data_IF_174740068837
#
_entry.id   IF_174740068837
#
_cell.length_a   1.000
_cell.length_b   1.000
_cell.length_c   1.000
_cell.angle_alpha   90.00
_cell.angle_beta   90.00
_cell.angle_gamma   90.00
#
_symmetry.space_group_name_H-M   'P 1'
#
loop_
_entity.id
_entity.type
_entity.pdbx_description
1 polymer ?
#
# COMPACT_ATOMS: atom_id res chain seq x y z
N UNK A 1 2.54 19.55 -22.79
CA UNK A 1 2.94 20.62 -22.58
C UNK A 1 3.14 20.41 -20.68
N UNK A 2 2.38 20.03 -20.28
CA UNK A 2 1.74 19.72 -18.54
C UNK A 2 2.70 18.88 -18.18
N UNK A 3 3.31 17.77 -18.37
CA UNK A 3 3.88 16.99 -17.98
C UNK A 3 5.38 16.82 -18.27
N UNK A 4 5.72 18.46 -18.76
CA UNK A 4 7.27 18.52 -19.12
C UNK A 4 7.91 19.31 -18.24
N UNK A 5 6.37 20.54 -17.56
CA UNK A 5 7.00 21.23 -16.09
C UNK A 5 7.42 20.43 -15.08
N UNK A 6 6.48 19.08 -14.76
CA UNK A 6 6.94 18.22 -13.30
C UNK A 6 7.80 17.14 -13.71
N UNK A 7 8.58 17.45 -14.94
CA UNK A 7 9.62 16.21 -15.09
C UNK A 7 10.89 17.30 -15.05
N UNK A 8 10.75 18.90 -15.28
CA UNK A 8 11.93 19.90 -15.57
C UNK A 8 12.05 20.11 -14.05
N UNK A 9 10.46 20.28 -13.33
CA UNK A 9 10.59 20.36 -11.44
C UNK A 9 11.29 19.08 -10.74
N UNK A 10 11.07 18.05 -10.96
CA UNK A 10 11.78 16.73 -10.47
C UNK A 10 13.10 16.58 -10.76
N UNK A 11 13.91 16.93 -12.03
CA UNK A 11 15.28 17.06 -12.36
C UNK A 11 15.68 18.30 -11.41
N UNK A 12 15.26 19.14 -10.68
CA UNK A 12 15.68 20.50 -10.45
C UNK A 12 16.32 19.71 -8.75
N UNK A 13 14.52 19.12 -8.27
CA UNK A 13 14.03 19.79 -6.54
C UNK A 13 14.88 17.97 -6.24
N UNK A 14 14.71 17.18 -7.39
CA UNK A 14 14.28 15.51 -6.52
C UNK A 14 14.49 15.29 -5.38
N UNK A 15 12.60 15.63 -5.23
CA UNK A 15 12.28 15.48 -3.36
C UNK A 15 12.06 13.89 -3.37
N UNK A 16 12.46 13.87 -1.88
CA UNK A 16 12.43 12.51 -1.18
C UNK A 16 11.18 11.93 -1.16
N UNK A 17 10.96 10.70 -1.62
CA UNK A 17 9.86 9.81 -1.63
C UNK A 17 9.97 8.98 -0.25
N UNK A 18 9.02 8.92 0.47
CA UNK A 18 8.34 8.31 1.96
C UNK A 18 7.74 7.52 0.93
N UNK A 19 7.69 6.18 1.72
CA UNK A 19 6.61 5.51 1.48
C UNK A 19 6.00 4.55 2.54
N UNK A 20 4.84 4.46 2.92
CA UNK A 20 4.47 4.18 4.58
C UNK A 20 3.19 3.39 4.00
N UNK A 21 3.70 2.01 4.41
CA UNK A 21 3.09 0.64 3.86
C UNK A 21 2.10 0.34 5.57
N UNK A 22 1.21 0.78 5.59
CA UNK A 22 0.53 0.57 7.05
C UNK A 22 0.36 -0.79 7.37
N UNK A 23 0.34 -1.54 8.30
CA UNK A 23 -0.04 -2.57 8.93
C UNK A 23 -1.65 -2.51 8.67
N UNK A 24 -2.51 -3.17 8.05
CA UNK A 24 -3.62 -4.07 7.82
C UNK A 24 -4.35 -2.04 8.01
N UNK A 25 -4.07 -1.04 7.42
CA UNK A 25 -4.64 -0.12 7.66
C UNK A 25 -5.94 0.15 5.97
N UNK A 26 -7.01 0.08 6.46
CA UNK A 26 -8.43 0.04 5.37
C UNK A 26 -9.34 0.92 5.92
N UNK A 27 -9.93 1.58 4.88
CA UNK A 27 -11.21 1.83 5.62
C UNK A 27 -12.51 1.39 5.38
N UNK A 28 -12.92 0.91 6.45
CA UNK A 28 -13.78 -0.54 6.64
C UNK A 28 -15.29 0.37 6.41
N UNK A 29 -15.70 2.12 6.30
CA UNK A 29 -16.94 2.58 5.56
C UNK A 29 -17.32 2.04 4.44
N UNK A 30 -16.90 1.26 3.96
CA UNK A 30 -17.13 0.08 2.57
C UNK A 30 -18.65 -0.83 3.25
N UNK A 31 -18.31 -0.93 4.45
CA UNK A 31 -19.75 -1.66 4.91
C UNK A 31 -20.60 -0.87 4.97
N UNK A 32 -21.96 -1.67 4.57
CA UNK A 32 -22.64 -0.84 5.12
C UNK A 32 -23.46 -0.59 6.51
N UNK A 33 -23.58 -1.68 6.75
CA UNK A 33 -24.05 -1.83 8.27
C UNK A 33 -22.91 -0.80 8.96
N UNK A 34 -22.06 -1.08 8.99
CA UNK A 34 -20.84 -0.23 9.65
C UNK A 34 -21.29 1.24 9.50
N UNK A 35 -21.38 1.49 8.64
CA UNK A 35 -22.28 2.65 8.13
C UNK A 35 -23.04 3.21 8.61
N UNK A 36 -23.96 2.36 8.79
CA UNK A 36 -25.44 2.22 9.82
C UNK A 36 -25.53 2.70 11.40
N UNK A 37 -24.58 1.86 11.59
CA UNK A 37 -23.77 1.66 13.00
C UNK A 37 -23.20 3.46 13.89
N UNK A 38 -23.02 4.08 12.23
CA UNK A 38 -22.40 5.26 12.51
C UNK A 38 -21.24 5.59 12.18
N UNK A 39 -20.43 4.50 11.58
CA UNK A 39 -18.59 4.61 11.66
C UNK A 39 -18.59 5.29 9.88
N UNK A 40 -17.64 6.73 9.94
CA UNK A 40 -17.32 7.34 8.93
C UNK A 40 -16.00 7.20 8.61
N UNK A 41 -15.17 6.26 8.78
CA UNK A 41 -13.84 5.95 8.41
C UNK A 41 -12.75 6.57 9.12
N UNK A 42 -11.60 6.35 8.85
CA UNK A 42 -10.80 7.31 9.59
C UNK A 42 -11.21 8.99 9.11
N UNK A 43 -11.06 9.57 10.53
CA UNK A 43 -11.10 10.70 10.27
C UNK A 43 -10.09 11.90 9.55
N UNK A 44 -9.12 11.87 10.20
CA UNK A 44 -7.67 12.11 9.45
C UNK A 44 -7.13 12.22 7.98
N UNK A 45 -7.18 10.79 7.34
CA UNK A 45 -7.44 10.25 6.54
C UNK A 45 -8.26 10.55 5.54
N UNK A 46 -9.21 11.04 5.68
CA UNK A 46 -10.40 11.02 4.87
C UNK A 46 -10.77 12.44 4.55
N UNK A 47 -10.31 13.63 5.72
CA UNK A 47 -10.32 14.82 5.93
C UNK A 47 -8.95 15.20 4.98
N UNK A 48 -7.81 15.05 4.80
CA UNK A 48 -6.84 15.29 4.11
C UNK A 48 -7.33 16.04 2.92
N UNK A 49 -7.20 17.18 2.56
CA UNK A 49 -7.64 18.08 1.46
C UNK A 49 -7.11 18.06 0.08
N UNK A 50 -5.10 17.82 0.15
CA UNK A 50 -4.23 18.70 -0.27
C UNK A 50 -3.65 17.33 -1.47
N UNK A 51 -4.08 16.02 -1.15
CA UNK A 51 -3.80 15.09 -2.11
C UNK A 51 -3.42 15.08 -3.19
N UNK A 52 -2.50 14.29 -3.82
CA UNK A 52 -1.86 14.44 -5.37
C UNK A 52 -3.25 13.58 -6.00
N UNK A 53 -3.17 12.43 -4.97
CA UNK A 53 -4.25 11.16 -5.75
C UNK A 53 -4.86 10.30 -4.49
N UNK A 54 -5.79 9.90 -4.68
CA UNK A 54 -6.23 8.84 -3.57
C UNK A 54 -7.03 8.21 -4.29
N UNK A 55 -7.45 6.72 -3.59
CA UNK A 55 -8.59 6.00 -3.52
C UNK A 55 -8.73 4.42 -2.73
N UNK A 56 -9.57 4.14 -3.12
CA UNK A 56 -9.01 2.47 -3.09
C UNK A 56 -8.21 1.44 -3.89
N UNK A 57 -7.37 0.65 -2.93
CA UNK A 57 -6.38 -0.35 -3.35
C UNK A 57 -7.22 -1.43 -3.52
N UNK A 58 -7.05 -2.75 -4.35
CA UNK A 58 -7.10 -4.13 -4.20
C UNK A 58 -5.81 -4.38 -4.23
N UNK A 59 -5.27 -5.29 -2.86
CA UNK A 59 -4.22 -5.91 -2.68
C UNK A 59 -4.70 -7.01 -3.07
N UNK A 60 -3.51 -8.34 -3.15
CA UNK A 60 -3.94 -9.29 -3.58
C UNK A 60 -3.82 -10.31 -2.00
N UNK A 61 -3.48 -9.80 -1.08
CA UNK A 61 -3.69 -10.52 -0.20
C UNK A 61 -5.01 -10.16 0.92
N UNK A 62 -5.40 -10.86 1.84
CA UNK A 62 -6.31 -10.12 3.32
C UNK A 62 -6.04 -11.40 4.35
N UNK A 63 -6.25 -10.61 5.57
CA UNK A 63 -5.95 -10.64 6.96
C UNK A 63 -4.34 -11.09 6.86
N UNK A 64 -3.78 -11.00 6.64
CA UNK A 64 -2.22 -11.07 6.44
C UNK A 64 -1.65 -11.37 5.22
N UNK A 65 0.32 -11.55 4.95
CA UNK A 65 0.85 -11.90 3.57
C UNK A 65 1.04 -10.84 2.76
N UNK A 66 1.26 -9.53 4.22
CA UNK A 66 2.10 -8.46 3.71
C UNK A 66 3.35 -8.49 3.06
N UNK A 67 4.12 -9.22 2.93
CA UNK A 67 5.07 -9.66 1.67
C UNK A 67 4.71 -9.70 0.24
N UNK A 68 3.45 -9.80 -0.10
CA UNK A 68 2.63 -9.64 -1.38
C UNK A 68 2.94 -8.69 -1.34
N UNK A 69 1.95 -7.57 -0.94
CA UNK A 69 1.59 -6.06 -1.17
C UNK A 69 2.86 -5.14 -1.38
N UNK A 70 4.28 -5.35 -0.43
CA UNK A 70 5.68 -5.28 -0.69
C UNK A 70 6.33 -5.39 -2.60
N UNK A 71 5.95 -6.54 -2.56
CA UNK A 71 6.49 -7.31 -3.43
C UNK A 71 5.76 -6.33 -4.69
N UNK A 72 4.13 -6.46 -4.81
CA UNK A 72 3.76 -5.93 -5.91
C UNK A 72 3.88 -4.27 -5.76
N UNK A 73 3.97 -3.53 -4.90
CA UNK A 73 3.94 -2.07 -4.75
C UNK A 73 5.87 -1.89 -5.24
N UNK A 74 7.22 -2.69 -4.70
CA UNK A 74 8.27 -2.36 -5.03
C UNK A 74 8.69 -2.93 -6.50
N UNK A 75 8.44 -4.05 -7.31
CA UNK A 75 8.55 -4.18 -8.72
C UNK A 75 7.24 -3.77 -9.39
N UNK A 76 6.19 -3.33 -9.03
CA UNK A 76 5.30 -3.29 -10.18
C UNK A 76 4.47 -4.67 -10.76
N UNK A 77 5.32 -5.79 -10.41
CA UNK A 77 4.46 -7.33 -10.70
C UNK A 77 3.54 -7.31 -9.79
N UNK A 78 2.46 -7.76 -10.72
CA UNK A 78 1.18 -8.41 -9.63
C UNK A 78 1.40 -9.86 -9.27
N UNK A 79 0.79 -10.17 -8.12
CA UNK A 79 1.01 -11.56 -7.68
C UNK A 79 -0.49 -13.01 -8.37
N UNK A 80 -1.18 -12.01 -9.29
CA UNK A 80 -2.56 -12.52 -9.93
C UNK A 80 -1.98 -13.64 -10.76
N UNK A 81 -0.27 -13.36 -11.29
CA UNK A 81 0.18 -14.26 -12.44
C UNK A 81 1.47 -14.97 -11.63
N UNK A 82 1.55 -15.06 -10.54
CA UNK A 82 2.55 -16.17 -9.61
C UNK A 82 1.40 -16.88 -8.89
N UNK A 83 -0.15 -16.80 -8.41
CA UNK A 83 -0.63 -17.76 -8.49
C UNK A 83 -1.09 -17.16 -6.48
N UNK A 84 -2.11 -17.74 -6.34
CA UNK A 84 -3.08 -17.76 -4.87
C UNK A 84 -2.32 -18.17 -4.42
N UNK A 85 -1.93 -17.42 -2.92
CA UNK A 85 -0.88 -18.10 -1.56
C UNK A 85 -0.07 -18.23 -1.68
N UNK A 86 0.49 -18.02 -2.84
CA UNK A 86 1.86 -18.15 -3.28
C UNK A 86 2.86 -16.57 -2.58
N UNK A 87 3.85 -16.68 -1.93
CA UNK A 87 4.75 -15.91 -1.92
C UNK A 87 5.89 -15.75 -2.29
N UNK A 88 5.85 -14.21 -3.12
CA UNK A 88 7.41 -14.35 -3.96
C UNK A 88 8.70 -14.31 -3.03
N UNK A 89 8.78 -13.55 -2.10
CA UNK A 89 9.66 -13.90 -1.70
C UNK A 89 10.31 -14.90 -0.86
N UNK A 90 9.61 -15.52 -0.68
CA UNK A 90 9.77 -17.03 -0.42
C UNK A 90 10.17 -18.39 -1.45
N UNK A 91 9.87 -17.77 -2.34
CA UNK A 91 10.06 -18.95 -3.79
C UNK A 91 11.11 -17.97 -4.53
N UNK A 92 11.25 -16.98 -4.66
CA UNK A 92 12.45 -16.77 -5.13
C UNK A 92 13.40 -15.65 -4.85
N UNK A 93 14.85 -15.83 -5.15
CA UNK A 93 15.58 -14.94 -4.99
C UNK A 93 15.41 -13.55 -6.16
N UNK A 94 15.63 -12.43 -5.76
CA UNK A 94 15.21 -11.50 -6.15
C UNK A 94 16.15 -10.24 -7.31
N UNK A 95 17.74 -11.11 -7.05
CA UNK A 95 18.80 -10.11 -7.28
C UNK A 95 18.52 -9.28 -8.56
N UNK A 96 17.80 -10.39 -10.25
CA UNK A 96 17.59 -9.69 -11.21
C UNK A 96 16.78 -9.11 -10.87
N UNK A 97 15.69 -9.08 -10.57
CA UNK A 97 14.53 -8.46 -10.74
C UNK A 97 14.50 -6.76 -10.47
N UNK A 98 14.38 -6.37 -11.37
CA UNK A 98 14.05 -4.08 -11.19
C UNK A 98 12.47 -4.30 -9.78
N UNK A 99 13.57 -3.22 -9.26
CA UNK A 99 12.41 -2.51 -8.33
C UNK A 99 12.57 -0.90 -8.11
N UNK A 100 11.51 -0.43 -7.16
CA UNK A 100 11.42 0.83 -7.31
C UNK A 100 12.86 1.53 -6.49
N UNK A 101 13.37 0.53 -5.67
CA UNK A 101 14.66 0.72 -5.51
C UNK A 101 15.59 1.30 -6.05
N UNK A 102 16.09 -0.13 -6.74
CA UNK A 102 16.47 0.28 -7.93
C UNK A 102 16.52 1.51 -8.95
N UNK A 103 15.44 1.42 -9.74
CA UNK A 103 15.23 2.98 -10.23
C UNK A 103 15.45 4.22 -9.46
N UNK A 104 15.36 4.20 -8.65
CA UNK A 104 15.57 5.48 -8.04
C UNK A 104 16.88 5.61 -7.32
N UNK A 105 17.62 4.60 -7.28
CA UNK A 105 18.89 4.69 -7.37
C UNK A 105 20.19 4.77 -8.29
N UNK A 106 19.50 4.37 -9.58
CA UNK A 106 19.65 4.89 -10.82
C UNK A 106 19.82 6.49 -10.87
N UNK A 107 18.36 7.16 -10.53
CA UNK A 107 18.73 8.52 -9.76
C UNK A 107 19.30 9.22 -9.08
N UNK A 108 20.20 8.45 -8.57
CA UNK A 108 20.83 9.38 -7.40
C UNK A 108 19.90 9.64 -6.02
N UNK A 109 19.26 8.68 -5.51
CA UNK A 109 18.79 8.18 -4.12
C UNK A 109 19.11 7.44 -3.69
N UNK A 110 19.51 7.73 -2.37
CA UNK A 110 19.94 6.30 -0.90
C UNK A 110 18.13 5.98 -1.13
N UNK A 111 18.57 4.57 -0.79
CA UNK A 111 17.27 3.86 -0.60
C UNK A 111 17.19 3.02 0.65
N UNK A 112 16.53 3.42 1.82
CA UNK A 112 15.95 2.41 3.10
C UNK A 112 14.96 1.63 3.32
N UNK A 113 14.55 0.64 3.61
CA UNK A 113 14.01 -0.23 3.99
C UNK A 113 13.59 0.06 5.71
N UNK A 114 12.41 0.10 6.09
CA UNK A 114 11.78 -0.16 7.79
C UNK A 114 11.42 -0.88 7.85
N UNK A 115 11.25 -2.03 9.48
CA UNK A 115 10.41 -2.65 9.29
C UNK A 115 10.27 -3.39 10.81
N UNK A 116 9.81 -2.62 11.79
CA UNK A 116 9.94 -2.93 12.95
C UNK A 116 9.62 -4.19 13.67
N UNK A 117 10.04 -5.65 13.30
CA UNK A 117 9.72 -6.68 13.35
C UNK A 117 11.19 -7.77 13.07
N UNK A 118 11.13 -8.93 13.44
CA UNK A 118 12.25 -9.90 13.07
C UNK A 118 12.58 -10.05 11.17
N UNK A 119 13.57 -9.43 10.99
CA UNK A 119 14.30 -9.29 9.80
C UNK A 119 14.10 -10.70 9.08
N UNK A 120 13.98 -11.75 9.26
CA UNK A 120 13.90 -12.80 9.19
C UNK A 120 12.67 -13.40 8.06
N UNK A 121 11.86 -12.57 8.90
CA UNK A 121 10.16 -12.62 8.71
C UNK A 121 10.20 -12.47 6.90
N UNK A 122 9.70 -13.16 6.40
CA UNK A 122 9.40 -13.41 4.56
C UNK A 122 11.15 -13.36 3.86
N UNK A 123 12.04 -13.23 4.85
CA UNK A 123 13.24 -13.30 4.27
C UNK A 123 13.06 -11.92 3.77
N UNK A 124 13.03 -11.09 4.63
CA UNK A 124 13.29 -9.01 4.51
C UNK A 124 14.71 -9.24 4.71
N UNK A 125 15.89 -9.70 5.65
CA UNK A 125 17.57 -9.43 5.27
C UNK A 125 18.27 -9.50 4.07
N UNK A 126 17.36 -10.50 3.66
CA UNK A 126 17.78 -10.79 2.38
C UNK A 126 17.29 -9.89 0.84
N UNK A 127 15.87 -10.43 0.94
CA UNK A 127 15.71 -9.59 -0.03
C UNK A 127 15.20 -7.87 -0.34
N UNK A 128 14.95 -7.40 0.55
CA UNK A 128 15.56 -5.70 0.26
C UNK A 128 16.78 -5.76 -0.03
N UNK A 129 18.01 -5.89 0.17
CA UNK A 129 19.38 -6.16 -0.16
C UNK A 129 19.23 -6.52 -1.49
N UNK A 130 18.39 -7.72 -2.12
CA UNK A 130 18.00 -8.17 -3.49
C UNK A 130 17.30 -7.26 -4.06
N UNK A 131 16.50 -6.66 -3.70
CA UNK A 131 15.60 -5.92 -4.68
C UNK A 131 16.00 -3.69 -4.54
N UNK A 132 17.76 -3.69 -3.71
CA UNK A 132 18.44 -2.46 -3.81
C UNK A 132 18.43 -1.56 -3.04
N UNK A 133 18.06 -2.15 -2.11
CA UNK A 133 17.99 -1.31 -0.61
C UNK A 133 19.11 -1.30 0.16
N UNK A 134 19.80 -0.24 0.38
CA UNK A 134 21.33 -0.10 1.05
C UNK A 134 21.33 -0.59 2.26
N UNK A 135 20.15 -0.14 2.66
CA UNK A 135 20.25 -0.05 4.66
C UNK A 135 18.86 -0.81 4.96
N UNK A 136 18.40 -1.51 5.89
CA UNK A 136 17.67 -2.28 6.42
C UNK A 136 17.14 -1.96 7.83
N UNK A 137 15.99 -1.11 8.75
CA UNK A 137 16.01 -1.14 9.79
C UNK A 137 14.89 -1.68 10.46
N UNK A 138 15.43 -2.77 11.24
CA UNK A 138 14.49 -4.24 11.89
C UNK A 138 14.23 -3.50 13.54
N UNK A 139 13.40 -4.50 14.35
CA UNK A 139 13.17 -4.52 15.40
C UNK A 139 14.30 -3.96 16.31
N UNK A 140 15.77 -4.29 16.41
CA UNK A 140 16.77 -4.40 16.49
C UNK A 140 16.88 -2.68 16.59
N UNK A 141 16.79 -1.73 15.32
CA UNK A 141 16.49 -0.69 15.37
C UNK A 141 15.71 0.25 16.17
N UNK A 142 14.96 -0.30 16.84
CA UNK A 142 13.64 0.13 17.61
C UNK A 142 14.10 -0.17 18.96
N UNK A 143 15.58 -0.09 19.65
CA UNK A 143 15.26 -0.95 21.17
C UNK A 143 14.32 0.76 21.74
N UNK A 144 13.71 0.24 22.93
CA UNK A 144 12.73 1.10 23.88
C UNK A 144 11.84 1.78 23.06
N UNK A 145 11.42 1.29 21.71
CA UNK A 145 10.18 1.83 21.56
C UNK A 145 8.67 1.64 22.40
N UNK A 146 7.92 2.58 21.66
CA UNK A 146 6.73 2.07 22.11
C UNK A 146 5.67 1.37 21.94
N UNK A 147 5.19 0.67 22.47
CA UNK A 147 4.20 -0.33 21.55
C UNK A 147 2.34 -0.17 21.60
N UNK A 148 1.60 -0.14 20.72
CA UNK A 148 0.33 -0.65 20.78
C UNK A 148 -0.14 -1.38 20.26
N UNK A 149 -1.19 -1.98 20.75
CA UNK A 149 -1.98 -2.86 20.19
C UNK A 149 -0.93 -4.59 19.96
N UNK A 150 -0.45 -4.66 18.40
CA UNK A 150 0.88 -5.74 18.70
C UNK A 150 1.96 -5.53 18.17
N UNK A 151 2.29 -3.95 17.92
CA UNK A 151 3.73 -4.04 17.57
C UNK A 151 3.84 -2.32 17.99
N UNK A 152 5.28 -1.88 17.85
CA UNK A 152 5.63 -0.69 17.70
C UNK A 152 4.71 0.55 17.00
N UNK A 153 5.01 1.41 17.94
CA UNK A 153 3.70 2.36 17.29
C UNK A 153 4.11 3.17 16.28
N UNK A 154 3.28 3.59 15.05
CA UNK A 154 3.31 4.01 14.33
C UNK A 154 3.96 5.40 14.02
N UNK A 155 3.96 6.31 14.89
CA UNK A 155 4.62 7.06 14.88
C UNK A 155 6.09 7.22 15.69
N UNK A 156 6.30 6.14 16.05
CA UNK A 156 8.16 5.98 16.48
C UNK A 156 8.80 5.25 14.88
N UNK A 157 7.72 4.83 13.93
CA UNK A 157 8.46 4.53 12.40
C UNK A 157 8.40 5.86 11.71
N UNK A 158 7.35 6.92 12.16
CA UNK A 158 7.39 8.52 11.74
C UNK A 158 8.81 9.16 12.45
N UNK A 159 8.92 8.97 13.45
CA UNK A 159 10.14 9.82 14.33
C UNK A 159 11.32 9.24 13.62
N UNK A 160 11.74 7.90 13.26
CA UNK A 160 12.53 7.66 12.55
C UNK A 160 12.85 8.16 10.97
N UNK A 161 11.96 8.25 10.70
CA UNK A 161 12.28 8.95 9.25
C UNK A 161 12.12 10.21 9.15
N UNK A 162 11.38 10.99 10.12
CA UNK A 162 12.03 12.55 10.21
C UNK A 162 13.21 12.60 10.74
N UNK A 163 14.14 11.60 11.47
CA UNK A 163 15.21 11.82 11.94
C UNK A 163 15.81 11.46 10.82
N UNK A 164 16.17 10.71 9.64
CA UNK A 164 16.92 10.33 8.21
C UNK A 164 16.62 11.50 7.64
N UNK A 165 14.90 11.96 7.70
CA UNK A 165 14.88 13.42 6.60
C UNK A 165 16.07 14.48 6.77
N UNK A 166 16.53 14.47 8.65
CA UNK A 166 16.95 15.67 8.92
C UNK A 166 18.66 15.51 8.99
N UNK A 167 19.27 14.36 9.08
CA UNK A 167 20.49 14.11 8.73
C UNK A 167 20.97 13.68 7.74
N UNK A 168 20.51 13.40 6.38
CA UNK A 168 20.92 13.32 5.28
C UNK A 168 20.24 14.35 4.25
N UNK A 169 20.94 15.26 3.68
CA UNK A 169 20.31 15.68 2.57
C UNK A 169 20.31 15.51 1.15
N UNK A 170 21.18 14.39 1.19
CA UNK A 170 20.83 13.91 -0.17
C UNK A 170 19.03 13.04 -0.53
N UNK A 171 18.51 13.29 -1.74
CA UNK A 171 17.79 12.83 -2.10
C UNK A 171 17.21 11.01 -2.08
N UNK A 172 16.30 10.72 -1.17
CA UNK A 172 16.18 9.24 -0.34
C UNK A 172 14.84 8.66 -0.85
N UNK A 173 14.88 7.72 -0.97
CA UNK A 173 13.68 6.53 -0.85
C UNK A 173 13.75 5.62 0.33
N UNK A 174 12.94 6.03 0.93
CA UNK A 174 12.27 5.69 2.28
C UNK A 174 11.33 4.52 2.44
N UNK A 175 11.42 2.96 2.49
CA UNK A 175 10.21 2.37 2.92
C UNK A 175 10.28 1.68 4.00
N UNK A 176 8.60 2.30 4.76
CA UNK A 176 8.14 1.65 6.01
C UNK A 176 7.15 0.64 6.06
N UNK A 177 7.31 -0.42 6.63
CA UNK A 177 6.39 -1.40 6.55
C UNK A 177 5.83 -1.62 7.99
N UNK A 178 4.86 -0.62 8.86
CA UNK A 178 4.58 -0.61 10.40
C UNK A 178 3.99 -2.23 10.91
N UNK A 179 3.87 -2.13 11.90
CA UNK A 179 3.60 -3.30 13.17
C UNK A 179 2.63 -2.94 13.57
N UNK A 180 1.85 -1.55 14.34
CA UNK A 180 1.13 -1.35 15.10
C UNK A 180 -0.33 -1.99 15.25
N UNK A 181 -0.89 -2.22 14.02
CA UNK A 181 -2.46 -2.62 13.32
C UNK A 181 -2.36 -4.05 13.45
N UNK A 182 -1.47 -5.35 13.45
CA UNK A 182 -0.96 -6.50 13.14
C UNK A 182 -1.94 -7.00 13.89
N UNK A 183 -2.77 -8.18 13.40
CA UNK A 183 -4.07 -8.99 13.22
C UNK A 183 -3.59 -9.94 15.08
N UNK A 184 -4.52 -9.95 15.36
CA UNK A 184 -4.93 -10.57 16.61
C UNK A 184 -4.99 -10.18 17.27
N UNK A 185 -7.06 -9.78 16.81
CA UNK A 185 -7.86 -8.23 17.64
C UNK A 185 -8.58 -8.82 18.54
N UNK A 186 -8.12 -9.71 19.95
CA UNK A 186 -8.67 -10.12 21.07
C UNK A 186 -9.13 -9.21 21.98
N UNK A 187 -9.97 -8.94 22.75
CA UNK A 187 -10.40 -8.10 23.86
C UNK A 187 -9.55 -7.84 24.87
N UNK A 188 -8.86 -6.87 24.89
CA UNK A 188 -8.21 -6.39 26.09
C UNK A 188 -6.63 -5.79 25.68
N UNK A 189 -6.51 -6.13 24.11
CA UNK A 189 -5.16 -5.83 23.68
C UNK A 189 -4.92 -3.99 23.21
N UNK A 190 -5.94 -3.69 23.63
CA UNK A 190 -5.88 -1.95 23.47
C UNK A 190 -6.64 -0.93 24.71
N UNK A 191 -5.86 -0.19 25.05
CA UNK A 191 -6.28 0.80 26.40
C UNK A 191 -8.21 0.76 26.11
N UNK A 192 -8.78 0.05 27.39
CA UNK A 192 -10.28 0.18 27.52
C UNK A 192 -11.17 1.54 27.32
N UNK A 193 -10.19 2.69 27.48
CA UNK A 193 -10.98 3.88 27.80
C UNK A 193 -10.83 4.69 26.07
N UNK A 194 -10.13 3.75 25.19
CA UNK A 194 -10.21 4.31 23.73
C UNK A 194 -11.15 2.94 23.15
N UNK A 195 -10.86 2.24 23.59
CA UNK A 195 -11.88 1.27 23.08
C UNK A 195 -13.35 1.44 22.52
N UNK A 196 -13.53 1.86 20.94
CA UNK A 196 -14.78 1.46 19.94
C UNK A 196 -15.83 0.72 20.39
N UNK A 197 -17.11 1.43 20.15
CA UNK A 197 -18.31 0.47 20.22
C UNK A 197 -19.40 0.42 19.32
N UNK A 198 -19.18 0.27 18.30
CA UNK A 198 -19.66 0.03 17.09
C UNK A 198 -20.71 -1.16 17.19
N UNK A 199 -21.78 -1.13 16.93
CA UNK A 199 -22.28 -2.40 16.49
C UNK A 199 -23.17 -2.99 15.76
N UNK A 200 -22.86 -3.89 14.76
CA UNK A 200 -22.99 -4.28 13.66
C UNK A 200 -24.12 -5.18 13.51
N UNK A 201 -25.50 -4.80 13.13
CA UNK A 201 -26.50 -5.46 12.90
C UNK A 201 -26.33 -7.16 11.66
N UNK A 202 -26.51 -8.01 12.51
CA UNK A 202 -26.46 -9.00 11.11
C UNK A 202 -24.72 -9.72 11.64
N UNK A 203 -23.99 -9.12 12.25
CA UNK A 203 -22.46 -9.73 13.36
C UNK A 203 -22.42 -10.34 14.01
N UNK A 204 -22.15 -11.22 14.43
CA UNK A 204 -21.69 -12.12 15.99
C UNK A 204 -21.27 -11.08 16.99
N UNK A 205 -21.17 -11.29 17.96
CA UNK A 205 -20.14 -11.00 19.33
C UNK A 205 -19.15 -11.11 19.14
N UNK A 206 -18.46 -12.19 18.57
CA UNK A 206 -16.85 -11.90 18.84
C UNK A 206 -16.74 -11.08 17.40
N UNK A 207 -17.34 -11.14 15.76
CA UNK A 207 -16.59 -10.01 15.01
C UNK A 207 -16.75 -8.89 15.55
N UNK A 208 -18.30 -8.60 16.28
CA UNK A 208 -18.27 -6.99 16.90
C UNK A 208 -17.30 -6.83 17.72
N UNK A 209 -16.51 -7.99 18.52
CA UNK A 209 -15.69 -7.14 19.36
C UNK A 209 -14.54 -7.36 18.69
N UNK A 210 -13.83 -7.80 17.87
CA UNK A 210 -12.62 -8.27 17.17
C UNK A 210 -12.86 -6.92 16.02
N UNK A 211 -13.98 -6.01 15.32
CA UNK A 211 -13.91 -5.22 14.71
C UNK A 211 -13.66 -4.09 15.59
N UNK A 212 -14.31 -4.10 16.73
CA UNK A 212 -13.91 -2.29 17.59
C UNK A 212 -12.38 -2.38 18.06
N UNK A 213 -12.29 -3.40 18.21
CA UNK A 213 -10.42 -3.39 18.63
C UNK A 213 -9.79 -2.91 17.53
N UNK A 214 -10.32 -3.59 15.93
CA UNK A 214 -9.32 -3.23 14.97
C UNK A 214 -9.66 -1.44 14.82
N UNK A 215 -11.03 -1.01 14.74
CA UNK A 215 -11.26 0.26 14.61
C UNK A 215 -10.48 1.24 15.57
N UNK A 216 -10.14 0.83 16.59
CA UNK A 216 -9.42 1.66 18.22
C UNK A 216 -7.59 1.63 17.56
N UNK A 217 -7.31 0.52 17.06
CA UNK A 217 -5.97 0.74 16.29
C UNK A 217 -5.75 1.48 15.23
N UNK A 218 -6.81 1.55 14.00
CA UNK A 218 -6.92 2.52 13.06
C UNK A 218 -7.31 3.58 13.67
N UNK A 219 -7.98 3.84 14.31
CA UNK A 219 -7.51 5.37 14.80
C UNK A 219 -6.47 5.97 15.82
N UNK A 220 -5.89 5.52 16.38
CA UNK A 220 -4.56 5.63 16.71
C UNK A 220 -3.39 5.75 15.85
N UNK A 221 -3.60 4.55 14.92
CA UNK A 221 -2.65 5.14 13.61
C UNK A 221 -2.92 6.57 12.70
N UNK A 222 -4.70 6.60 12.24
CA UNK A 222 -4.96 7.85 11.86
C UNK A 222 -4.32 9.25 12.94
N UNK A 223 -4.40 9.45 14.20
CA UNK A 223 -3.37 10.34 14.93
C UNK A 223 -2.27 9.97 14.40
N UNK A 224 -1.82 9.32 14.35
CA UNK A 224 -0.24 9.30 14.21
C UNK A 224 -0.02 9.58 12.97
N UNK A 225 -0.69 9.52 11.87
CA UNK A 225 -0.41 9.90 10.13
C UNK A 225 -0.96 11.95 9.97
N UNK A 226 -1.80 11.96 10.72
CA UNK A 226 -2.06 13.47 11.06
C UNK A 226 -0.41 14.08 11.86
N UNK A 227 -0.15 13.51 13.20
CA UNK A 227 1.37 14.01 13.49
C UNK A 227 2.25 13.88 12.51
N UNK A 228 2.45 13.10 12.15
CA UNK A 228 3.31 12.87 10.62
C UNK A 228 3.74 13.33 9.21
N UNK A 229 2.11 14.16 8.98
CA UNK A 229 1.71 14.89 7.79
C UNK A 229 2.48 16.56 8.26
N UNK A 230 1.61 16.79 9.77
CA UNK A 230 2.04 17.84 10.14
C UNK A 230 3.51 18.55 10.26
N UNK A 231 4.25 17.24 10.85
CA UNK A 231 5.57 17.51 10.92
C UNK A 231 6.42 17.69 9.43
N UNK A 232 6.37 16.98 8.41
CA UNK A 232 6.35 16.81 6.85
C UNK A 232 6.10 18.34 6.08
N UNK A 233 5.36 18.70 6.78
CA UNK A 233 4.98 20.25 6.05
C UNK A 233 5.80 21.41 6.51
N UNK A 234 6.36 20.97 8.02
CA UNK A 234 7.74 21.95 8.48
C UNK A 234 8.86 21.21 8.22
N UNK A 235 8.87 20.51 7.64
CA UNK A 235 10.89 19.78 7.62
C UNK A 235 11.21 19.88 6.70
N UNK A 236 11.25 21.32 6.06
CA UNK A 236 12.35 22.25 5.55
C UNK A 236 12.88 21.59 3.96
N UNK A 237 12.71 20.46 2.97
CA UNK A 237 13.22 19.84 2.39
C UNK A 237 11.79 19.56 1.61
N UNK A 238 11.56 19.09 0.23
CA UNK A 238 10.66 18.71 -0.80
C UNK A 238 10.41 17.44 -0.31
N UNK A 239 9.53 16.49 -0.11
CA UNK A 239 8.87 15.05 0.39
C UNK A 239 7.60 15.05 -0.23
N UNK A 240 7.66 13.64 -1.03
CA UNK A 240 6.47 13.24 -1.43
C UNK A 240 6.23 11.88 -0.72
N UNK A 241 4.76 11.52 0.02
CA UNK A 241 4.22 10.84 0.76
C UNK A 241 3.20 9.99 -0.04
N UNK A 242 3.86 8.24 -0.07
CA UNK A 242 2.98 7.06 -0.10
C UNK A 242 2.42 6.36 0.54
N UNK A 243 1.38 6.73 1.14
CA UNK A 243 0.73 5.88 1.82
C UNK A 243 -0.31 4.71 1.55
N UNK A 244 -0.74 3.72 1.89
CA UNK A 244 -1.18 2.73 1.80
C UNK A 244 -1.57 1.71 2.59
N UNK A 245 -2.84 0.90 3.15
CA UNK A 245 -2.75 -0.04 3.38
C UNK A 245 -2.40 -1.24 3.17
N UNK A 246 -1.61 -2.29 3.93
CA UNK A 246 -1.40 -3.67 2.98
C UNK A 246 -2.07 -4.83 2.45
N UNK A 247 -3.43 -4.51 3.26
CA UNK A 247 -4.49 -5.43 3.16
C UNK A 247 -5.62 -5.26 4.04
N UNK A 248 -6.90 -5.48 3.87
CA UNK A 248 -7.63 -5.50 4.91
C UNK A 248 -7.12 -6.39 5.82
N UNK A 249 -7.60 -6.24 7.57
CA UNK A 249 -7.38 -7.19 8.68
C UNK A 249 -8.15 -8.22 8.50
N UNK A 250 -7.75 -9.46 9.05
CA UNK A 250 -9.16 -10.19 9.47
C UNK A 250 -10.45 -10.08 9.53
N UNK A 251 -10.14 -9.64 10.95
CA UNK A 251 -11.22 -9.16 11.38
C UNK A 251 -12.53 -8.39 10.11
N UNK A 252 -11.96 -7.84 9.49
CA UNK A 252 -12.96 -7.24 8.09
C UNK A 252 -13.28 -8.98 7.43
N UNK A 253 -12.44 -9.67 7.19
CA UNK A 253 -12.67 -11.16 6.64
C UNK A 253 -14.04 -11.98 7.33
N UNK A 254 -13.89 -12.25 8.33
CA UNK A 254 -15.05 -12.43 9.65
C UNK A 254 -16.26 -11.53 9.44
N UNK A 255 -16.19 -10.36 9.32
CA UNK A 255 -17.50 -9.40 8.98
C UNK A 255 -17.65 -9.52 7.61
N UNK A 256 -17.11 -9.93 6.86
CA UNK A 256 -17.58 -10.05 5.06
C UNK A 256 -18.49 -11.16 5.42
N UNK A 257 -17.89 -12.61 5.40
CA UNK A 257 -18.74 -14.01 5.45
C UNK A 257 -20.07 -13.63 6.19
N UNK A 258 -20.05 -12.85 7.06
CA UNK A 258 -21.24 -13.40 8.60
C UNK A 258 -22.40 -12.14 7.32
N UNK A 259 -22.11 -10.72 7.06
CA UNK A 259 -23.07 -9.87 6.37
C UNK A 259 -23.35 -9.90 5.31
N UNK A 260 -22.46 -11.09 4.28
CA UNK A 260 -22.81 -11.13 2.25
C UNK A 260 -22.82 -12.78 2.62
N UNK A 261 -23.57 -13.74 2.93
CA UNK A 261 -23.34 -14.76 3.59
C UNK A 261 -23.83 -15.31 1.57
N UNK A 262 -24.51 -14.79 0.67
CA UNK A 262 -25.22 -14.99 -0.35
C UNK A 262 -24.39 -14.02 -1.54
N UNK A 263 -23.28 -13.47 -1.51
CA UNK A 263 -22.96 -12.90 -2.17
C UNK A 263 -22.10 -13.39 -3.72
N UNK A 264 -21.74 -13.11 -4.78
CA UNK A 264 -21.23 -14.14 -5.75
C UNK A 264 -19.97 -13.78 -5.20
N UNK A 265 -18.80 -14.57 -6.29
CA UNK A 265 -17.41 -15.40 -5.39
C UNK A 265 -16.92 -13.27 -5.75
N UNK A 266 -17.34 -13.06 -7.12
CA UNK A 266 -16.44 -11.53 -7.48
C UNK A 266 -16.59 -10.72 -6.76
N UNK A 267 -17.62 -10.71 -6.67
CA UNK A 267 -18.37 -9.04 -5.45
C UNK A 267 -17.75 -9.46 -4.36
N UNK A 268 -17.61 -10.65 -3.72
CA UNK A 268 -17.12 -11.06 -2.26
C UNK A 268 -15.65 -10.72 -2.00
N UNK A 269 -15.22 -11.51 -2.86
CA UNK A 269 -13.58 -10.93 -3.20
C UNK A 269 -13.16 -9.74 -3.86
N UNK A 270 -13.78 -9.09 -4.42
CA UNK A 270 -13.80 -7.23 -4.33
C UNK A 270 -13.40 -6.69 -2.97
N UNK A 271 -14.42 -6.92 -2.15
CA UNK A 271 -14.53 -6.07 -0.47
C UNK A 271 -13.42 -6.52 -0.09
N UNK A 272 -13.32 -8.10 0.26
CA UNK A 272 -12.48 -8.60 1.07
C UNK A 272 -11.03 -8.27 0.76
N UNK A 273 -10.41 -7.66 -0.15
CA UNK A 273 -8.67 -7.35 -1.26
C UNK A 273 -9.27 -6.20 -0.96
N UNK A 274 -9.80 -5.46 -0.67
CA UNK A 274 -10.04 -3.72 -0.56
C UNK A 274 -9.25 -3.30 0.49
N UNK A 275 -7.82 -2.37 -0.02
CA UNK A 275 -7.36 -1.82 1.24
C UNK A 275 -7.58 0.03 0.50
N UNK A 276 -6.72 1.09 0.77
CA UNK A 276 -7.03 2.59 0.59
C UNK A 276 -5.36 2.73 0.74
N UNK A 277 -5.19 4.13 -0.47
CA UNK A 277 -4.29 4.27 -0.54
C UNK A 277 -4.33 6.11 -0.87
N UNK A 278 -3.05 6.89 -0.67
CA UNK A 278 -3.11 8.27 -1.06
C UNK A 278 -1.53 8.39 -1.63
N UNK A 279 -1.76 9.51 -2.68
CA UNK A 279 -0.05 9.98 -2.45
C UNK A 279 -0.28 11.56 -2.19
N UNK A 280 0.49 12.28 -1.50
CA UNK A 280 0.56 13.75 -1.39
C UNK A 280 2.26 14.13 -1.19
N UNK A 281 1.94 15.48 -1.24
CA UNK A 281 3.40 16.18 -1.22
C UNK A 281 3.18 17.45 -0.66
N UNK A 282 4.52 17.59 0.61
CA UNK A 282 4.65 19.36 0.77
C UNK A 282 4.92 20.23 0.25
N UNK A 283 4.48 20.51 -1.23
CA UNK A 283 4.99 21.18 -2.17
C UNK A 283 4.43 21.11 -3.41
N UNK A 284 3.78 21.97 -3.92
CA UNK A 284 3.23 22.07 -5.19
C UNK A 284 4.11 21.42 -6.45
N UNK A 285 3.25 20.44 -7.09
CA UNK A 285 3.64 20.01 -8.30
C UNK A 285 3.96 20.65 -9.47
N UNK A 286 4.23 21.20 -9.94
CA UNK A 286 4.42 21.98 -11.04
C UNK A 286 3.89 21.76 -12.53
N UNK A 287 3.07 22.21 -12.60
CA UNK A 287 2.01 21.68 -14.07
C UNK A 287 0.76 20.38 -13.56
N UNK A 288 -0.25 20.71 -14.50
CA UNK A 288 -1.22 19.76 -14.00
C UNK A 288 -0.98 18.39 -14.88
N UNK A 289 -1.10 17.12 -14.26
CA UNK A 289 -0.34 15.72 -14.17
C UNK A 289 -1.84 15.52 -14.27
N UNK A 290 -3.12 15.19 -14.84
CA UNK A 290 -3.72 14.82 -14.82
C UNK A 290 -3.60 13.47 -15.58
N UNK A 291 -4.16 12.69 -14.60
CA UNK A 291 -4.05 11.30 -14.54
C UNK A 291 -5.97 10.93 -14.61
N UNK A 292 -6.02 10.30 -15.65
CA UNK A 292 -7.20 9.34 -15.66
C UNK A 292 -6.95 7.86 -14.15
N UNK A 293 -7.04 8.54 -13.21
CA UNK A 293 -6.44 6.98 -11.90
C UNK A 293 -8.03 7.01 -12.01
N UNK A 294 -8.55 5.58 -11.87
CA UNK A 294 -9.42 4.96 -11.08
C UNK A 294 -9.38 5.01 -9.69
N UNK A 295 -10.05 5.62 -9.31
CA UNK A 295 -11.04 5.33 -8.09
C UNK A 295 -10.35 4.37 -7.37
N UNK A 296 -9.85 3.00 -8.12
CA UNK A 296 -9.38 1.76 -7.61
C UNK A 296 -8.23 1.40 -8.30
N UNK A 297 -7.33 1.18 -7.97
CA UNK A 297 -6.22 0.76 -8.72
C UNK A 297 -6.06 -0.55 -8.29
N UNK A 298 -4.42 -1.41 -8.53
CA UNK A 298 -4.06 -2.52 -8.24
C UNK A 298 -2.71 -2.00 -7.33
N UNK A 299 -2.18 -2.19 -6.19
CA UNK A 299 -1.37 -2.43 -5.45
C UNK A 299 0.48 -2.08 -6.29
N UNK A 300 0.21 -3.11 -7.58
CA UNK A 300 1.42 -3.34 -8.24
C UNK A 300 1.59 -2.10 -9.31
N UNK A 301 0.26 -0.66 -9.08
CA UNK A 301 -0.10 0.22 -10.10
C UNK A 301 0.73 1.16 -9.27
N UNK A 302 1.00 1.85 -7.73
CA UNK A 302 0.63 2.83 -7.29
C UNK A 302 2.34 3.36 -7.49
N UNK A 303 3.43 3.15 -7.60
CA UNK A 303 4.80 3.43 -7.58
C UNK A 303 4.69 3.95 -9.11
N UNK A 304 3.94 3.12 -10.19
CA UNK A 304 4.20 3.90 -11.47
C UNK A 304 3.22 5.31 -11.58
N UNK A 305 1.61 5.50 -10.99
CA UNK A 305 1.14 6.67 -10.65
C UNK A 305 1.98 7.29 -9.77
N UNK A 306 2.48 7.38 -8.66
CA UNK A 306 3.08 8.28 -8.41
C UNK A 306 4.36 8.94 -8.97
N UNK A 307 5.41 8.00 -9.20
CA UNK A 307 6.45 8.40 -10.80
C UNK A 307 6.09 9.59 -11.74
N UNK A 308 4.77 8.85 -11.92
CA UNK A 308 4.17 9.35 -13.37
C UNK A 308 3.57 10.93 -12.64
N UNK A 309 3.22 11.36 -11.47
CA UNK A 309 2.26 12.52 -10.78
C UNK A 309 3.48 13.35 -10.63
N UNK A 310 4.63 13.05 -10.05
CA UNK A 310 5.48 13.86 -9.44
C UNK A 310 6.64 14.10 -10.48
N UNK A 311 6.10 13.44 -11.45
CA UNK A 311 7.19 13.91 -13.07
C UNK A 311 8.42 13.27 -13.05
N UNK A 312 8.70 12.26 -12.30
CA UNK A 312 9.99 11.43 -12.41
C UNK A 312 9.93 10.56 -13.59
N UNK A 313 11.38 9.88 -13.84
CA UNK A 313 11.33 8.98 -15.24
C UNK A 313 10.84 7.72 -14.43
N UNK A 314 9.67 7.05 -15.74
CA UNK A 314 9.75 5.50 -15.85
C UNK A 314 10.17 4.97 -16.44
N UNK A 315 10.41 3.70 -15.79
CA UNK A 315 11.22 2.75 -16.86
C UNK A 315 9.74 2.14 -18.09
N UNK A 316 10.53 1.44 -19.04
CA UNK A 316 9.45 0.91 -19.92
C UNK A 316 8.42 -0.03 -19.45
N UNK A 317 8.63 -0.65 -18.47
CA UNK A 317 7.62 -1.52 -17.79
C UNK A 317 6.51 -0.93 -17.00
N UNK A 318 6.85 0.36 -16.07
CA UNK A 318 6.46 1.19 -15.47
C UNK A 318 5.54 1.94 -16.31
N UNK A 319 6.07 2.42 -17.26
CA UNK A 319 4.97 3.43 -18.62
C UNK A 319 3.92 2.59 -19.23
N UNK A 320 4.53 0.87 -19.48
CA UNK A 320 2.85 0.08 -20.13
C UNK A 320 2.56 -0.13 -19.30
N UNK A 321 2.79 -0.36 -17.78
CA UNK A 321 1.64 -0.95 -16.51
C UNK A 321 0.97 0.32 -16.72
N UNK A 322 1.01 1.57 -16.67
CA UNK A 322 0.53 2.72 -16.67
C UNK A 322 -0.22 3.61 -17.70
N UNK A 323 0.10 2.32 -18.51
CA UNK A 323 -0.83 2.24 -20.14
C UNK A 323 -2.22 1.21 -19.77
N UNK A 324 -1.71 0.37 -19.23
CA UNK A 324 -2.71 -0.98 -18.85
C UNK A 324 -4.17 -0.52 -17.87
N UNK A 325 -3.21 0.43 -17.25
CA UNK A 325 -4.42 1.00 -16.24
C UNK A 325 -5.62 1.83 -16.79
N UNK A 326 -5.55 2.11 -17.97
CA UNK A 326 -6.61 2.42 -18.45
C UNK A 326 -7.32 2.20 -19.29
N UNK A 327 -7.23 0.79 -19.43
CA UNK A 327 -7.93 -0.11 -20.10
C UNK A 327 -8.46 -1.70 -19.08
N UNK A 328 -7.82 -1.69 -18.01
CA UNK A 328 -8.06 -2.71 -16.22
C UNK A 328 -7.24 -1.46 -15.89
N UNK A 329 -8.12 -1.00 -14.96
CA UNK A 329 -8.01 -0.27 -14.01
C UNK A 329 -7.12 -1.02 -12.67
N UNK A 330 -7.52 -2.25 -12.68
CA UNK A 330 -6.89 -2.93 -11.73
C UNK A 330 -6.76 -4.34 -11.96
N UNK A 331 -5.95 -4.91 -11.29
CA UNK A 331 -5.73 -6.89 -11.23
C UNK A 331 -5.04 -7.12 -9.97
N UNK A 332 -5.93 -7.95 -9.93
CA UNK A 332 -5.38 -8.63 -8.15
C UNK A 332 -5.72 -10.24 -8.19
N UNK A 333 -5.03 -11.11 -6.98
CA UNK A 333 -5.15 -12.49 -7.52
C UNK A 333 -6.53 -13.05 -7.10
N UNK A 334 -7.82 -12.67 -7.30
CA UNK A 334 -8.71 -13.41 -7.47
C UNK A 334 -9.67 -12.36 -8.86
N UNK A 335 -8.95 -11.88 -9.80
CA UNK A 335 -9.54 -11.02 -10.90
C UNK A 335 -9.13 -9.67 -10.98
N UNK A 336 -9.82 -8.93 -12.14
CA UNK A 336 -9.44 -7.49 -12.60
C UNK A 336 -11.19 -6.76 -12.90
N UNK A 337 -10.80 -5.41 -12.93
CA UNK A 337 -11.49 -4.87 -13.27
C UNK A 337 -11.45 -4.18 -14.62
N UNK A 338 -12.60 -4.24 -15.40
CA UNK A 338 -12.31 -3.61 -16.75
C UNK A 338 -12.66 -2.30 -16.68
N UNK A 339 -12.34 -1.47 -17.94
CA UNK A 339 -12.71 0.01 -18.14
C UNK A 339 -13.88 -0.11 -18.52
N UNK A 340 -14.89 -1.19 -18.50
CA UNK A 340 -16.66 -1.02 -18.30
C UNK A 340 -17.09 -0.84 -17.12
N UNK A 341 -16.31 -0.99 -16.07
CA UNK A 341 -16.77 -1.48 -14.81
C UNK A 341 -17.13 -2.67 -14.59
N UNK A 342 -16.98 -3.35 -15.17
CA UNK A 342 -17.17 -4.80 -15.05
C UNK A 342 -16.33 -5.83 -14.50
N UNK A 343 -16.05 -6.85 -13.64
CA UNK A 343 -15.32 -7.79 -13.13
C UNK A 343 -15.46 -8.78 -13.46
N UNK A 344 -14.23 -9.17 -13.76
CA UNK A 344 -13.71 -10.69 -14.44
C UNK A 344 -12.29 -11.29 -13.61
N UNK A 345 -12.77 -12.98 -13.94
CA UNK A 345 -12.19 -13.35 -13.38
C UNK A 345 -11.25 -13.59 -14.23
N UNK A 346 -9.85 -13.94 -13.56
CA UNK A 346 -8.24 -13.96 -14.77
C UNK A 346 -8.05 -15.37 -15.25
N UNK A 347 -8.86 -16.13 -15.50
CA UNK A 347 -9.01 -17.27 -16.36
C UNK A 347 -10.40 -17.39 -17.13
N UNK A 348 -11.24 -15.77 -17.37
CA UNK A 348 -12.23 -15.94 -18.18
C UNK A 348 -12.10 -15.29 -19.81
N UNK A 349 -11.79 -16.43 -20.51
CA UNK A 349 -11.76 -16.82 -21.61
C UNK A 349 -12.44 -15.80 -22.25
N UNK A 350 -13.88 -15.31 -22.16
CA UNK A 350 -14.77 -14.80 -22.87
C UNK A 350 -14.83 -12.58 -22.43
N UNK A 351 -13.71 -12.36 -21.87
CA UNK A 351 -13.67 -11.48 -21.48
C UNK A 351 -13.14 -10.05 -22.92
N UNK A 352 -13.49 -9.04 -22.92
CA UNK A 352 -12.92 -8.15 -23.94
C UNK A 352 -11.67 -7.82 -23.38
N UNK A 353 -11.10 -8.06 -22.34
CA UNK A 353 -9.51 -7.75 -22.28
C UNK A 353 -8.88 -8.81 -21.92
N UNK A 354 -9.35 -10.42 -22.39
CA UNK A 354 -8.17 -11.26 -22.48
C UNK A 354 -6.70 -10.76 -23.04
N UNK A 355 -6.81 -10.70 -24.05
CA UNK A 355 -5.44 -9.98 -25.07
C UNK A 355 -4.94 -8.78 -24.23
N UNK A 356 -5.22 -7.97 -23.32
CA UNK A 356 -4.65 -7.30 -23.12
C UNK A 356 -4.24 -7.94 -21.23
N UNK A 357 -4.81 -8.52 -20.69
CA UNK A 357 -4.37 -9.56 -19.36
C UNK A 357 -2.86 -10.46 -20.01
N UNK A 358 -3.17 -10.96 -21.11
CA UNK A 358 -1.81 -12.23 -22.02
C UNK A 358 -0.70 -10.99 -22.19
N UNK A 359 -1.04 -9.95 -22.63
CA UNK A 359 0.02 -8.94 -23.08
C UNK A 359 0.95 -8.26 -21.47
N UNK A 360 -0.27 -7.63 -20.36
CA UNK A 360 0.46 -7.74 -19.09
C UNK A 360 0.91 -9.02 -18.59
N UNK A 361 0.49 -10.09 -18.58
CA UNK A 361 1.76 -11.23 -18.21
C UNK A 361 2.64 -11.84 -19.05
N UNK A 362 2.83 -11.25 -20.07
CA UNK A 362 4.16 -11.81 -21.30
C UNK A 362 5.09 -10.59 -20.56
N UNK A 363 4.66 -9.18 -20.52
CA UNK A 363 5.54 -8.01 -19.82
C UNK A 363 6.09 -8.34 -18.48
N UNK A 364 5.12 -8.91 -17.51
CA UNK A 364 5.18 -9.56 -16.54
C UNK A 364 6.51 -10.67 -16.41
N UNK A 365 6.10 -11.38 -17.26
CA UNK A 365 7.56 -12.84 -17.39
C UNK A 365 8.61 -11.95 -17.80
N UNK A 366 8.66 -10.93 -18.60
CA UNK A 366 10.06 -10.91 -19.11
C UNK A 366 11.02 -9.82 -17.81
N UNK A 367 10.02 -8.65 -16.86
CA UNK A 367 10.25 -8.66 -16.07
C UNK A 367 10.70 -8.62 -14.93
N UNK A 368 9.96 -9.60 -14.48
CA UNK A 368 10.31 -10.57 -13.21
C UNK A 368 10.42 -12.28 -13.05
N UNK A 369 9.65 -12.87 -13.95
CA UNK A 369 9.32 -14.22 -13.53
C UNK A 369 10.98 -14.81 -14.62
N UNK A 370 11.27 -14.16 -15.72
CA UNK A 370 12.73 -15.03 -16.30
C UNK A 370 13.70 -14.36 -15.73
N UNK A 371 13.70 -13.39 -14.56
CA UNK A 371 14.66 -12.87 -14.22
C UNK A 371 14.80 -13.54 -12.54
N UNK A 372 14.22 -14.09 -11.69
CA UNK A 372 13.97 -15.16 -10.66
C UNK A 372 14.30 -16.42 -10.44
N UNK A 373 15.44 -16.94 -9.76
CA UNK A 373 15.90 -18.26 -9.64
C UNK A 373 15.31 -19.36 -8.48
#
# INVERSE_FOLDING_TARGET
>A
MQRAAAVAQFNEIKPTIVAVMNESFSDLSCFEQLQAAGYTGPAFYNSLPDTLVRGSMLASVAGGGTANSEFEFLTGATTAFVGLGKIPYQLYQMNGVNSLAKDLKELGYTATAMHPQNPVNYHRDKIYQQLGFGDFLSIGDFEGASYYHAGVCDYVTYDKILDLLRTDEAPQFIFDVTMQNHGGYDYGTVPAEELTNYWVEGASEGANSALNTYLTCINASDRDLEYFINELRNIGRPVVLVFFGDHQPSAATTLNDELYPQEDTASHAFRVYQSTYFVWANYEIAGNTELNVYDTVGANEIAAITLNKIGAPLTVFLKSLFSFCSVVPTIFVAGYLGADGLRYNLESEDSPYTSTIDKLQRMQYLEFASKVQ
#
